data_IF_696722762696
#
_entry.id   IF_696722762696
#
_cell.length_a   1.000
_cell.length_b   1.000
_cell.length_c   1.000
_cell.angle_alpha   90.00
_cell.angle_beta   90.00
_cell.angle_gamma   90.00
#
_symmetry.space_group_name_H-M   'P 1'
#
loop_
_entity.id
_entity.type
_entity.pdbx_description
1 polymer ?
#
# COMPACT_ATOMS: atom_id res chain seq x y z
N UNK A 1 -56.08 -39.49 21.52
CA UNK A 1 -55.51 -38.27 20.66
C UNK A 1 -53.59 -38.17 21.58
N UNK A 2 -53.14 -38.08 20.88
CA UNK A 2 -51.73 -37.59 20.72
C UNK A 2 -50.59 -39.02 20.52
N UNK A 3 -50.56 -39.44 19.38
CA UNK A 3 -49.47 -39.69 18.42
C UNK A 3 -47.77 -39.21 19.22
N UNK A 4 -47.20 -39.79 19.64
CA UNK A 4 -45.65 -39.29 20.01
C UNK A 4 -44.68 -39.44 18.89
N UNK A 5 -44.95 -38.55 17.73
CA UNK A 5 -43.59 -38.45 17.39
C UNK A 5 -42.80 -38.34 17.06
N UNK A 6 -41.60 -39.85 17.11
CA UNK A 6 -40.05 -39.05 17.13
C UNK A 6 -39.77 -39.06 15.85
N UNK A 7 -39.49 -37.61 16.03
CA UNK A 7 -38.54 -36.99 14.73
C UNK A 7 -37.19 -37.38 14.56
N UNK A 8 -36.83 -38.39 14.32
CA UNK A 8 -35.28 -38.97 13.81
C UNK A 8 -34.71 -37.09 13.13
N UNK A 9 -34.11 -36.38 13.57
CA UNK A 9 -33.21 -35.52 12.65
C UNK A 9 -31.84 -35.92 11.96
N UNK A 10 -31.90 -36.35 10.84
CA UNK A 10 -30.77 -36.59 10.04
C UNK A 10 -30.10 -35.53 9.99
N UNK A 11 -28.81 -35.81 10.19
CA UNK A 11 -27.40 -34.88 9.99
C UNK A 11 -27.00 -34.24 8.83
N UNK A 12 -27.21 -32.87 8.15
CA UNK A 12 -26.51 -32.49 7.35
C UNK A 12 -25.39 -31.65 8.33
N UNK A 13 -24.05 -32.17 8.25
CA UNK A 13 -22.84 -31.22 8.49
C UNK A 13 -22.54 -30.96 6.94
N UNK A 14 -22.83 -29.84 6.69
CA UNK A 14 -22.40 -29.54 5.68
C UNK A 14 -20.65 -29.06 6.09
N UNK A 15 -19.74 -29.95 5.74
CA UNK A 15 -18.36 -29.81 6.06
C UNK A 15 -18.39 -28.59 5.00
N UNK A 16 -17.77 -27.54 5.54
CA UNK A 16 -17.02 -26.70 4.93
C UNK A 16 -15.60 -26.77 4.51
N UNK A 17 -15.52 -27.67 3.80
CA UNK A 17 -14.23 -28.00 2.72
C UNK A 17 -13.39 -26.59 2.54
N UNK A 18 -12.74 -26.40 4.12
CA UNK A 18 -11.92 -24.85 3.84
C UNK A 18 -10.65 -25.72 2.65
N UNK A 19 -10.91 -25.20 1.14
CA UNK A 19 -9.87 -26.13 0.41
C UNK A 19 -8.66 -25.30 0.94
N UNK A 20 -7.64 -26.06 0.85
CA UNK A 20 -6.52 -26.17 0.60
C UNK A 20 -5.77 -24.68 -0.12
N UNK A 21 -5.77 -23.63 0.75
CA UNK A 21 -4.60 -22.66 0.27
C UNK A 21 -3.67 -23.13 -1.03
N UNK A 22 -4.30 -23.16 -1.91
CA UNK A 22 -3.40 -23.40 -3.54
C UNK A 22 -2.03 -22.47 -2.67
N UNK A 23 -0.65 -23.45 -3.37
CA UNK A 23 0.52 -22.82 -3.32
C UNK A 23 0.31 -21.93 -4.40
N UNK A 24 0.26 -20.72 -4.22
CA UNK A 24 -0.03 -19.38 -4.68
C UNK A 24 1.64 -19.56 -5.45
N UNK A 25 1.88 -18.94 -6.67
CA UNK A 25 3.42 -18.51 -7.04
C UNK A 25 3.59 -17.22 -6.59
N UNK A 26 4.44 -17.18 -5.60
CA UNK A 26 4.53 -15.98 -4.99
C UNK A 26 4.40 -14.59 -5.87
N UNK A 27 3.39 -14.16 -5.86
CA UNK A 27 2.38 -12.95 -6.57
C UNK A 27 3.41 -11.64 -6.68
N UNK A 28 4.66 -11.60 -5.41
CA UNK A 28 5.24 -10.46 -5.65
C UNK A 28 6.37 -11.31 -5.01
N UNK A 29 7.80 -10.92 -5.82
CA UNK A 29 9.17 -10.85 -5.00
C UNK A 29 9.86 -10.11 -4.72
N UNK A 30 10.49 -10.42 -3.04
CA UNK A 30 11.28 -9.33 -2.27
C UNK A 30 12.68 -9.47 -2.74
N UNK A 31 13.95 -8.51 -3.04
CA UNK A 31 14.80 -8.65 -3.42
C UNK A 31 15.79 -7.59 -2.25
N UNK A 32 16.92 -8.24 -1.75
CA UNK A 32 17.74 -7.26 -1.09
C UNK A 32 18.74 -6.32 -2.29
N UNK A 33 18.60 -5.05 -1.66
CA UNK A 33 19.14 -3.72 -2.58
C UNK A 33 20.80 -3.53 -2.02
N UNK A 34 21.74 -4.30 -3.03
CA UNK A 34 22.97 -3.79 -2.54
C UNK A 34 23.73 -2.97 -1.77
N UNK A 35 24.40 -2.67 -0.90
CA UNK A 35 24.52 -1.35 -0.37
C UNK A 35 23.07 -0.61 1.00
N UNK A 36 22.09 -1.24 0.69
CA UNK A 36 21.19 -0.93 1.42
C UNK A 36 20.00 -2.24 2.36
N UNK A 37 19.62 -1.44 3.52
CA UNK A 37 18.68 -2.51 4.35
C UNK A 37 17.10 -2.45 3.64
N UNK A 38 17.16 -1.58 2.46
CA UNK A 38 15.85 -1.75 1.84
C UNK A 38 15.64 -3.40 0.79
N UNK A 39 14.41 -2.99 0.31
CA UNK A 39 14.29 -4.49 -0.49
C UNK A 39 13.46 -3.78 -2.02
N UNK A 40 13.78 -4.60 -2.77
CA UNK A 40 12.93 -4.21 -4.19
C UNK A 40 11.99 -4.83 -4.30
N UNK A 41 10.39 -4.40 -4.43
CA UNK A 41 9.71 -4.67 -4.74
C UNK A 41 9.23 -5.49 -6.36
N UNK A 42 9.08 -6.34 -7.07
CA UNK A 42 8.60 -6.67 -7.93
C UNK A 42 7.44 -7.39 -8.43
N UNK A 43 6.43 -6.83 -8.66
CA UNK A 43 4.76 -7.67 -8.87
C UNK A 43 4.99 -7.67 -10.33
N UNK A 44 3.42 -8.05 -10.22
CA UNK A 44 2.86 -8.35 -12.00
C UNK A 44 2.35 -6.84 -12.56
N UNK A 45 1.92 -5.89 -11.65
CA UNK A 45 1.63 -4.65 -12.08
C UNK A 45 2.21 -3.56 -11.81
N UNK A 46 3.44 -3.42 -10.95
CA UNK A 46 4.28 -2.38 -10.81
C UNK A 46 5.61 -2.64 -10.37
N UNK A 47 6.89 -1.93 -9.96
CA UNK A 47 7.86 -1.90 -9.13
C UNK A 47 8.09 -1.36 -8.09
N UNK A 48 8.96 -1.57 -7.09
CA UNK A 48 9.09 -0.12 -5.86
C UNK A 48 9.93 -0.69 -5.22
N UNK A 49 10.19 -0.35 -4.04
CA UNK A 49 10.76 -0.30 -2.49
C UNK A 49 10.75 -0.05 -1.37
N UNK A 50 10.99 -1.27 -0.71
CA UNK A 50 10.18 -1.06 0.92
C UNK A 50 11.59 -0.55 1.70
N UNK A 51 11.36 0.27 2.36
CA UNK A 51 12.18 1.45 2.66
C UNK A 51 12.47 0.55 4.37
N UNK A 52 13.67 0.42 4.50
CA UNK A 52 13.86 0.56 5.81
C UNK A 52 13.94 1.53 7.28
N UNK A 53 13.60 1.09 8.29
CA UNK A 53 12.97 1.99 9.51
C UNK A 53 14.98 2.88 8.89
N UNK A 54 15.07 4.41 10.21
CA UNK A 54 15.52 5.32 9.98
C UNK A 54 16.33 5.36 8.30
N UNK A 55 15.33 5.66 7.63
CA UNK A 55 15.07 6.63 6.21
C UNK A 55 14.93 7.80 6.88
N UNK A 56 15.97 8.83 6.22
CA UNK A 56 15.84 10.45 6.83
C UNK A 56 14.48 10.67 6.36
N UNK A 57 12.88 10.67 6.69
CA UNK A 57 12.21 11.16 5.92
C UNK A 57 11.26 11.86 7.68
N UNK A 58 10.67 13.28 7.46
CA UNK A 58 10.53 13.98 8.42
C UNK A 58 9.22 13.47 8.85
N UNK A 59 9.32 11.87 10.09
CA UNK A 59 8.45 11.62 10.35
C UNK A 59 7.53 12.60 11.78
N UNK A 60 6.28 12.58 11.59
CA UNK A 60 5.88 12.98 12.85
C UNK A 60 6.39 13.26 14.28
N UNK A 61 6.69 14.08 15.09
CA UNK A 61 6.67 13.88 16.10
C UNK A 61 5.97 12.74 17.29
N UNK A 62 6.76 11.65 17.85
CA UNK A 62 5.90 10.61 18.14
C UNK A 62 5.77 9.80 17.72
N UNK A 63 6.20 9.30 15.81
CA UNK A 63 6.01 8.34 15.12
C UNK A 63 7.14 7.42 14.98
N UNK A 64 6.94 6.63 14.68
CA UNK A 64 8.02 4.92 14.65
C UNK A 64 8.10 4.36 13.72
N UNK A 65 9.02 4.45 12.91
CA UNK A 65 8.99 3.37 11.75
C UNK A 65 9.60 2.28 11.80
N UNK A 66 8.82 2.05 10.92
CA UNK A 66 9.10 0.27 10.55
C UNK A 66 9.27 -0.29 9.28
N UNK A 67 9.95 -1.15 9.02
CA UNK A 67 9.84 -2.33 7.62
C UNK A 67 8.31 -2.66 7.21
N UNK A 68 8.00 -1.90 6.49
CA UNK A 68 6.27 -2.66 5.68
C UNK A 68 6.53 -4.26 5.35
N UNK A 69 5.96 -5.08 5.40
CA UNK A 69 5.75 -6.38 5.41
C UNK A 69 5.13 -6.29 3.95
N UNK A 70 5.01 -7.84 3.47
CA UNK A 70 4.26 -8.03 2.03
C UNK A 70 2.82 -7.58 2.06
N UNK A 71 2.31 -8.22 3.37
CA UNK A 71 0.89 -8.02 3.95
C UNK A 71 0.91 -6.54 4.13
N UNK A 72 1.55 -6.10 4.59
CA UNK A 72 1.27 -4.25 4.76
C UNK A 72 0.94 -3.69 3.04
N UNK A 73 2.36 -4.25 2.27
CA UNK A 73 2.12 -3.83 0.91
C UNK A 73 1.04 -4.06 -0.06
N UNK A 74 0.44 -5.45 0.14
CA UNK A 74 -1.13 -5.79 -0.17
C UNK A 74 -2.31 -5.19 0.30
N UNK A 75 -1.98 -4.76 1.53
CA UNK A 75 -3.58 -4.07 2.01
C UNK A 75 -3.15 -2.60 1.38
N UNK A 76 -2.24 -1.97 1.22
CA UNK A 76 -2.00 -0.84 1.84
C UNK A 76 -2.55 -0.18 -0.33
N UNK A 77 -1.98 -1.06 -1.03
CA UNK A 77 -2.24 -1.32 -2.36
C UNK A 77 -3.73 -1.29 -2.67
N UNK A 78 -4.42 -2.18 -2.09
CA UNK A 78 -5.88 -2.60 -1.76
C UNK A 78 -6.69 -1.20 -1.73
N UNK A 79 -5.68 -0.21 -0.63
CA UNK A 79 -6.81 0.72 0.07
C UNK A 79 -6.53 2.00 -1.26
N UNK A 80 -5.49 1.90 -1.55
CA UNK A 80 -5.25 3.15 -2.42
C UNK A 80 -6.04 3.57 -3.64
N UNK A 81 -6.32 1.73 -4.11
CA UNK A 81 -7.23 1.75 -5.07
C UNK A 81 -8.29 1.97 -5.21
N UNK A 82 -8.93 1.71 -3.69
CA UNK A 82 -10.31 1.96 -3.28
C UNK A 82 -10.60 3.54 -2.88
N UNK A 83 -9.69 4.00 -2.53
CA UNK A 83 -9.10 5.72 -2.32
C UNK A 83 -9.57 6.60 -3.65
N UNK A 84 -8.87 5.78 -4.84
CA UNK A 84 -8.63 6.35 -6.45
C UNK A 84 -10.13 6.41 -7.06
N UNK A 85 -11.01 5.15 -6.52
CA UNK A 85 -12.43 5.32 -7.05
C UNK A 85 -13.21 6.00 -6.39
N UNK A 86 -13.10 6.37 -5.00
CA UNK A 86 -13.93 6.71 -4.49
C UNK A 86 -13.90 8.29 -4.35
N UNK A 87 -13.22 9.33 -5.21
CA UNK A 87 -13.11 10.47 -5.22
C UNK A 87 -12.74 11.26 -3.75
N UNK A 88 -12.52 10.32 -3.03
CA UNK A 88 -12.73 10.82 -1.73
C UNK A 88 -11.90 11.89 -1.44
N UNK A 89 -12.65 13.29 -0.90
CA UNK A 89 -12.23 14.35 -0.56
C UNK A 89 -11.33 13.26 0.85
N UNK A 90 -10.10 14.02 0.80
CA UNK A 90 -9.04 13.24 2.27
C UNK A 90 -9.79 14.40 3.35
N UNK A 91 -9.60 13.94 4.11
CA UNK A 91 -9.16 14.74 5.66
C UNK A 91 -9.44 16.04 5.94
N UNK A 92 -8.39 16.48 4.75
CA UNK A 92 -7.23 17.53 4.36
C UNK A 92 -8.31 18.56 3.49
N UNK A 93 -9.71 17.67 2.47
CA UNK A 93 -10.36 18.60 1.89
C UNK A 93 -9.76 18.72 0.66
N UNK A 94 -8.80 17.86 -0.13
CA UNK A 94 -7.98 17.94 -1.12
C UNK A 94 -8.92 16.62 -2.01
N UNK A 95 -9.21 17.09 -3.00
CA UNK A 95 -9.88 16.52 -4.17
C UNK A 95 -8.68 15.88 -5.12
N UNK A 96 -8.30 14.39 -5.01
CA UNK A 96 -7.95 13.89 -5.81
C UNK A 96 -8.51 13.61 -7.25
N UNK A 97 -7.73 13.90 -8.09
CA UNK A 97 -8.65 14.37 -9.79
C UNK A 97 -7.79 13.06 -9.96
N UNK A 98 -8.64 12.27 -10.18
CA UNK A 98 -7.75 10.45 -10.40
C UNK A 98 -7.89 10.51 -11.45
N UNK A 99 -8.63 11.52 -12.71
CA UNK A 99 -8.14 11.69 -13.92
C UNK A 99 -7.39 12.11 -14.25
N UNK A 100 -6.07 12.74 -13.23
CA UNK A 100 -4.49 12.79 -13.75
C UNK A 100 -3.45 12.08 -13.36
N UNK A 101 -4.41 10.89 -12.61
CA UNK A 101 -3.18 9.80 -12.41
C UNK A 101 -3.12 8.97 -13.48
N UNK A 102 -1.41 8.71 -13.67
CA UNK A 102 -1.16 7.82 -14.92
C UNK A 102 -1.62 6.33 -14.22
N UNK A 103 -1.82 5.25 -15.47
CA UNK A 103 -1.71 3.94 -15.28
C UNK A 103 -0.84 3.71 -14.11
N UNK A 104 -1.28 2.56 -12.91
CA UNK A 104 -0.49 2.51 -11.81
C UNK A 104 0.90 1.64 -12.16
N UNK A 105 1.10 1.33 -13.93
CA UNK A 105 2.27 0.08 -14.07
C UNK A 105 3.15 1.24 -14.51
N UNK A 106 2.92 2.85 -14.87
CA UNK A 106 3.75 3.51 -14.95
C UNK A 106 4.62 4.05 -13.78
N UNK A 107 3.94 4.42 -12.80
CA UNK A 107 4.54 4.50 -11.77
C UNK A 107 6.11 3.70 -11.25
N UNK A 108 7.10 4.10 -10.55
CA UNK A 108 7.80 2.96 -9.32
C UNK A 108 7.20 3.58 -8.32
N UNK A 109 6.93 2.84 -7.17
CA UNK A 109 6.93 3.06 -5.75
C UNK A 109 8.05 3.06 -4.70
N UNK A 110 7.84 3.88 -4.16
CA UNK A 110 8.68 4.01 -2.71
C UNK A 110 7.72 3.72 -1.22
N UNK A 111 7.91 2.62 -0.53
CA UNK A 111 6.60 2.42 0.48
C UNK A 111 7.44 2.61 1.75
N UNK A 112 6.94 3.37 2.38
CA UNK A 112 7.78 3.61 3.82
C UNK A 112 6.52 3.29 5.23
N UNK A 113 6.81 2.62 6.07
CA UNK A 113 6.43 2.52 6.95
C UNK A 113 6.38 3.30 8.75
N UNK A 114 5.40 3.44 9.24
CA UNK A 114 5.35 4.14 10.65
C UNK A 114 4.08 3.95 11.13
N UNK A 115 4.21 4.21 12.90
CA UNK A 115 3.16 4.10 13.61
C UNK A 115 2.90 5.34 13.92
N UNK A 116 1.73 5.83 13.63
CA UNK A 116 1.59 6.81 13.85
C UNK A 116 1.36 7.13 15.78
N UNK A 117 0.75 8.29 16.02
CA UNK A 117 0.51 8.61 17.75
C UNK A 117 -0.05 7.60 18.06
N UNK A 118 -1.25 7.06 17.51
CA UNK A 118 -2.34 6.16 18.00
C UNK A 118 -1.80 4.59 18.25
N UNK A 119 -0.89 4.64 17.70
CA UNK A 119 -0.08 3.17 16.93
C UNK A 119 -0.18 2.55 16.00
N UNK A 120 -1.38 3.49 15.45
CA UNK A 120 -1.52 2.88 14.09
C UNK A 120 -0.54 2.35 13.04
N UNK A 121 -0.66 1.31 12.05
CA UNK A 121 0.11 1.47 10.51
C UNK A 121 -0.28 2.39 9.97
N UNK A 122 0.87 3.33 9.44
CA UNK A 122 0.56 3.91 8.47
C UNK A 122 1.86 3.81 7.60
N UNK A 123 0.86 3.71 6.11
CA UNK A 123 2.12 3.74 5.11
C UNK A 123 2.41 4.68 4.19
N UNK A 124 3.20 5.45 4.25
CA UNK A 124 3.85 6.81 3.57
C UNK A 124 3.90 6.05 1.64
N UNK A 125 3.37 6.42 0.23
CA UNK A 125 3.45 5.60 -0.70
C UNK A 125 3.93 7.17 -1.75
N UNK A 126 4.94 6.94 -2.08
CA UNK A 126 5.59 7.59 -2.98
C UNK A 126 5.38 6.75 -4.47
N UNK A 127 4.92 7.73 -5.29
CA UNK A 127 4.67 6.79 -6.60
C UNK A 127 5.45 8.57 -7.36
N UNK A 128 6.26 7.81 -8.67
CA UNK A 128 6.54 8.72 -8.99
C UNK A 128 6.98 8.01 -11.18
N UNK A 129 6.68 8.22 -12.18
CA UNK A 129 6.80 8.16 -13.43
C UNK A 129 8.35 7.48 -13.28
N UNK A 130 8.52 6.35 -14.45
CA UNK A 130 9.70 5.48 -14.66
C UNK A 130 10.44 6.31 -15.36
N UNK A 131 9.87 7.32 -16.28
CA UNK A 131 10.49 7.97 -16.98
C UNK A 131 11.28 9.48 -16.90
N UNK A 132 10.83 9.76 -15.63
CA UNK A 132 11.12 10.74 -14.95
C UNK A 132 12.30 10.68 -13.80
N UNK A 133 12.98 9.33 -13.98
CA UNK A 133 13.65 8.69 -12.65
C UNK A 133 14.95 8.73 -13.67
N UNK A 134 15.80 9.21 -12.73
CA UNK A 134 17.10 9.06 -13.00
C UNK A 134 17.80 7.49 -13.23
N UNK A 135 18.77 7.28 -14.66
CA UNK A 135 19.17 6.17 -15.13
C UNK A 135 19.76 5.39 -13.80
N UNK A 136 20.60 6.10 -12.71
CA UNK A 136 21.24 6.10 -11.47
C UNK A 136 20.41 5.36 -10.52
N UNK A 137 20.34 4.23 -10.29
CA UNK A 137 19.24 3.02 -9.22
C UNK A 137 19.24 4.38 -7.69
N UNK A 138 19.39 5.44 -7.68
CA UNK A 138 19.63 5.77 -6.50
C UNK A 138 18.27 5.99 -5.92
N UNK A 139 17.29 6.10 -6.95
CA UNK A 139 15.69 6.23 -6.24
C UNK A 139 15.37 4.46 -5.38
N UNK A 140 16.19 3.77 -5.45
CA UNK A 140 15.90 2.98 -4.57
C UNK A 140 16.50 2.73 -3.26
N UNK A 141 17.75 3.57 -2.62
CA UNK A 141 17.98 4.30 -1.63
C UNK A 141 17.82 5.51 -0.78
N UNK A 142 17.51 6.29 -1.86
CA UNK A 142 16.64 7.32 -1.25
C UNK A 142 15.65 7.61 -1.71
N UNK A 143 14.74 8.64 -0.69
CA UNK A 143 13.31 9.14 -0.99
C UNK A 143 13.48 10.17 -2.50
N UNK A 144 13.17 9.92 -2.76
CA UNK A 144 12.91 10.77 -4.42
C UNK A 144 11.50 11.38 -3.33
N UNK A 145 12.18 13.33 -3.32
CA UNK A 145 11.43 14.44 -3.35
C UNK A 145 11.50 15.18 -4.39
N UNK A 146 9.81 15.55 -5.58
CA UNK A 146 10.15 16.62 -6.64
C UNK A 146 9.55 17.74 -5.84
N UNK A 147 10.54 18.99 -6.34
CA UNK A 147 9.72 19.95 -6.30
C UNK A 147 8.79 20.56 -7.52
N UNK A 148 7.41 20.16 -7.69
CA UNK A 148 6.97 20.42 -9.29
C UNK A 148 6.57 19.22 -10.19
N UNK A 149 6.03 18.08 -9.43
CA UNK A 149 5.82 17.10 -10.05
C UNK A 149 5.22 16.35 -11.13
N UNK A 150 3.58 17.66 -10.49
CA UNK A 150 2.14 17.30 -11.11
C UNK A 150 1.92 16.15 -11.06
N UNK A 151 1.28 15.54 -12.38
CA UNK A 151 0.59 13.77 -12.11
C UNK A 151 1.88 13.09 -12.35
N UNK A 152 3.07 13.85 -12.42
CA UNK A 152 4.23 12.50 -12.90
C UNK A 152 5.05 12.15 -10.91
N UNK A 153 4.65 12.36 -10.07
CA UNK A 153 4.57 12.71 -8.71
C UNK A 153 3.85 12.78 -8.14
N UNK A 154 3.34 12.07 -7.04
CA UNK A 154 2.23 12.24 -5.88
C UNK A 154 2.76 11.43 -4.61
N UNK A 155 2.52 11.84 -3.25
CA UNK A 155 2.31 10.86 -2.14
C UNK A 155 1.27 10.96 -1.69
N UNK A 156 0.94 9.50 -0.86
CA UNK A 156 0.01 9.43 0.00
C UNK A 156 0.03 8.71 0.95
N UNK A 157 -0.30 8.96 2.27
CA UNK A 157 -0.56 8.32 3.39
C UNK A 157 -1.49 7.57 3.23
N UNK A 158 -1.25 6.18 3.64
CA UNK A 158 -2.19 5.58 3.39
C UNK A 158 -2.68 4.63 5.11
N UNK A 159 -3.38 4.47 5.60
CA UNK A 159 -3.49 4.10 7.25
C UNK A 159 -4.07 2.58 7.11
N UNK A 160 -3.70 1.41 7.56
CA UNK A 160 -4.14 0.39 6.92
C UNK A 160 -5.62 -0.08 8.53
N UNK A 161 -5.04 0.22 9.66
CA UNK A 161 -6.20 0.08 10.90
C UNK A 161 -7.90 0.68 9.96
N UNK A 162 -7.67 1.36 9.94
CA UNK A 162 -9.15 2.79 9.10
C UNK A 162 -9.07 2.50 8.02
N UNK A 163 -8.31 1.72 6.98
CA UNK A 163 -9.06 1.62 5.39
C UNK A 163 -9.02 3.03 4.96
N UNK A 164 -8.82 3.58 4.91
CA UNK A 164 -8.25 5.23 4.43
C UNK A 164 -6.75 6.13 4.19
N UNK A 165 -7.35 6.53 3.36
CA UNK A 165 -6.04 7.64 2.96
C UNK A 165 -5.81 8.98 2.92
N UNK A 166 -5.06 9.58 3.49
CA UNK A 166 -4.82 11.07 3.66
C UNK A 166 -3.67 11.95 3.58
N UNK A 167 -3.77 13.23 3.10
CA UNK A 167 -2.15 14.04 3.01
C UNK A 167 -2.03 13.83 1.42
N UNK A 168 -2.72 13.81 0.39
CA UNK A 168 -2.71 13.57 -0.74
C UNK A 168 -1.87 14.56 -1.03
N UNK A 169 -0.13 14.18 -1.66
CA UNK A 169 0.56 15.60 -2.06
C UNK A 169 0.18 15.24 -4.15
N UNK A 170 0.08 15.89 -4.57
CA UNK A 170 0.29 16.39 -5.90
C UNK A 170 1.31 17.04 -6.15
N UNK A 171 2.59 17.38 -6.38
CA UNK A 171 3.39 18.49 -6.59
C UNK A 171 2.93 18.95 -7.47
N UNK A 172 2.46 20.06 -7.60
CA UNK A 172 1.55 20.88 -8.62
C UNK A 172 2.24 22.23 -8.60
N UNK A 173 3.21 23.04 -9.52
CA UNK A 173 3.70 24.45 -9.30
C UNK A 173 2.57 24.90 -9.52
N UNK A 174 2.42 26.57 -8.73
CA UNK A 174 1.78 27.22 -8.80
C UNK A 174 0.73 27.57 -10.02
#
# INVERSE_FOLDING_TARGET
MKTLSFLILLLVITGCDFKNKSADTALQTLTPIEGSKNLYLTTKEFTGVIFAPDTSVNADEGSVQFMPTAEDIESAERIFKMCLKTSKIDKDGIIVDSTRIRPPSEYFRQYLGYKNKMGEKVILLNCFIKSAVPKDETWKKEIIAFKDGGNNYFSVHINLATDDCFSFFVNGGA
#
